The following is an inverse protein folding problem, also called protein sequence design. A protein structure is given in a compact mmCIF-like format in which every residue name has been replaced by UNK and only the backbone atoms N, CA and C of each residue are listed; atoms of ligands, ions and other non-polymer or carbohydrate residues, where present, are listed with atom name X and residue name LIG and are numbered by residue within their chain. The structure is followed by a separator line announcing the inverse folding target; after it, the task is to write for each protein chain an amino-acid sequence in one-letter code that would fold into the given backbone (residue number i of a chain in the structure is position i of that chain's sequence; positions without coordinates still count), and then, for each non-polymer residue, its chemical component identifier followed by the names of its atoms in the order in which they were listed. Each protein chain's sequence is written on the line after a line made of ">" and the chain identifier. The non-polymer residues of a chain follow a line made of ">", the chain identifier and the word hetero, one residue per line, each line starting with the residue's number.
data_IF_888292470560
#
_entry.id   IF_888292470560
#
_cell.length_a   1.000
_cell.length_b   1.000
_cell.length_c   1.000
_cell.angle_alpha   90.00
_cell.angle_beta   90.00
_cell.angle_gamma   90.00
#
_symmetry.space_group_name_H-M   'P 1'
#
loop_
_entity.id
_entity.type
_entity.pdbx_description
1 polymer ?
#
# COMPACT_ATOMS: atom_id res chain seq x y z
N UNK A 1 -24.36 -12.15 -25.59
CA UNK A 1 -25.11 -12.21 -24.37
C UNK A 1 -26.58 -11.44 -24.19
N UNK A 2 -26.74 -10.92 -25.54
CA UNK A 2 -28.71 -10.81 -25.81
C UNK A 2 -29.23 -11.93 -25.18
N UNK A 3 -30.01 -11.44 -24.55
CA UNK A 3 -31.38 -12.27 -23.80
C UNK A 3 -31.32 -13.18 -22.92
N UNK A 4 -29.65 -12.95 -22.24
CA UNK A 4 -29.37 -13.85 -20.75
C UNK A 4 -29.84 -13.33 -19.55
N UNK A 5 -29.74 -14.29 -18.83
CA UNK A 5 -29.91 -13.94 -17.72
C UNK A 5 -28.78 -14.00 -16.51
N UNK A 6 -28.60 -12.69 -15.58
CA UNK A 6 -27.44 -13.17 -14.79
C UNK A 6 -28.11 -13.21 -13.23
N UNK A 7 -27.15 -13.85 -12.93
CA UNK A 7 -27.15 -13.92 -11.21
C UNK A 7 -26.29 -13.08 -10.28
N UNK A 8 -26.39 -12.46 -9.63
CA UNK A 8 -25.46 -11.52 -9.08
C UNK A 8 -24.76 -11.96 -7.30
N UNK A 9 -23.87 -12.91 -6.72
CA UNK A 9 -23.83 -13.50 -5.46
C UNK A 9 -22.73 -11.67 -5.00
N UNK A 10 -23.31 -11.11 -3.93
CA UNK A 10 -22.46 -9.93 -3.31
C UNK A 10 -23.21 -8.76 -3.88
N UNK A 11 -23.13 -7.87 -3.19
CA UNK A 11 -23.45 -6.10 -3.45
C UNK A 11 -21.54 -6.11 -3.29
N UNK A 12 -20.50 -6.10 -3.81
CA UNK A 12 -19.36 -5.67 -3.81
C UNK A 12 -19.31 -4.66 -5.38
N UNK A 13 -18.16 -4.02 -5.35
CA UNK A 13 -17.64 -2.96 -6.00
C UNK A 13 -17.53 -3.92 -7.65
N UNK A 14 -16.60 -5.06 -7.33
CA UNK A 14 -16.56 -5.61 -8.72
C UNK A 14 -17.59 -6.45 -8.63
N UNK A 15 -18.42 -6.69 -8.33
CA UNK A 15 -19.93 -7.34 -8.83
C UNK A 15 -20.58 -6.64 -9.41
N UNK A 16 -20.93 -5.43 -9.00
CA UNK A 16 -21.04 -4.14 -9.79
C UNK A 16 -20.93 -3.86 -11.30
N UNK A 17 -19.34 -4.10 -11.37
CA UNK A 17 -18.66 -3.28 -12.37
C UNK A 17 -19.05 -4.50 -13.77
N UNK A 18 -18.61 -5.65 -12.76
CA UNK A 18 -19.06 -6.86 -14.28
C UNK A 18 -20.41 -6.78 -14.10
N UNK A 19 -21.61 -6.94 -13.38
CA UNK A 19 -22.48 -6.64 -14.06
C UNK A 19 -23.27 -5.63 -15.11
N UNK A 20 -22.60 -4.32 -14.52
CA UNK A 20 -22.69 -3.17 -15.48
C UNK A 20 -22.16 -3.58 -16.46
N UNK A 21 -20.89 -4.49 -17.13
CA UNK A 21 -20.57 -4.36 -18.25
C UNK A 21 -21.56 -5.64 -19.27
N UNK A 22 -21.48 -6.80 -18.30
CA UNK A 22 -22.97 -7.54 -19.32
C UNK A 22 -23.94 -7.04 -19.75
N UNK A 23 -24.54 -6.13 -18.60
CA UNK A 23 -25.62 -5.35 -19.03
C UNK A 23 -25.74 -4.13 -20.25
N UNK A 24 -24.49 -3.86 -20.37
CA UNK A 24 -24.00 -2.87 -21.73
C UNK A 24 -23.56 -3.52 -22.73
N UNK A 25 -23.81 -5.07 -22.71
CA UNK A 25 -23.35 -6.09 -23.86
C UNK A 25 -25.06 -7.08 -24.05
N UNK A 26 -25.90 -6.49 -23.92
CA UNK A 26 -27.28 -7.34 -24.18
C UNK A 26 -27.58 -8.28 -23.04
N UNK A 27 -27.33 -8.38 -22.05
CA UNK A 27 -27.75 -9.01 -20.68
C UNK A 27 -29.46 -8.56 -20.50
N UNK A 28 -30.63 -9.53 -20.70
CA UNK A 28 -32.28 -8.89 -20.29
C UNK A 28 -32.48 -8.66 -18.85
N UNK A 29 -32.10 -9.94 -17.69
CA UNK A 29 -32.52 -10.08 -16.50
C UNK A 29 -31.29 -10.21 -15.31
N UNK A 30 -31.40 -9.39 -14.40
CA UNK A 30 -30.32 -9.29 -13.56
C UNK A 30 -30.89 -9.93 -12.10
N UNK A 31 -30.70 -11.01 -11.56
CA UNK A 31 -31.08 -11.09 -10.58
C UNK A 31 -29.79 -10.72 -9.33
N UNK A 32 -30.00 -10.48 -7.97
CA UNK A 32 -29.17 -10.20 -7.01
C UNK A 32 -29.43 -10.59 -5.96
N UNK A 33 -28.67 -11.49 -5.38
CA UNK A 33 -28.73 -12.21 -3.57
C UNK A 33 -27.35 -11.22 -3.16
N UNK A 34 -27.61 -11.08 -1.75
CA UNK A 34 -27.05 -10.71 -1.03
C UNK A 34 -27.28 -11.24 0.13
N UNK A 35 -26.60 -11.60 1.52
CA UNK A 35 -26.82 -11.80 2.85
C UNK A 35 -27.71 -10.57 3.57
N UNK A 36 -27.38 -9.59 3.46
CA UNK A 36 -28.22 -8.44 3.55
C UNK A 36 -29.21 -7.82 2.21
N UNK A 37 -30.34 -8.02 2.62
CA UNK A 37 -31.21 -8.16 1.46
C UNK A 37 -31.58 -6.40 0.75
N UNK A 38 -30.92 -5.38 1.41
CA UNK A 38 -31.75 -3.92 1.44
C UNK A 38 -29.83 -3.80 0.22
N UNK A 39 -29.00 -4.36 0.77
CA UNK A 39 -27.64 -4.29 -0.50
C UNK A 39 -28.04 -4.93 -1.91
N UNK A 40 -29.10 -6.10 -1.82
CA UNK A 40 -29.24 -6.55 -3.50
C UNK A 40 -30.02 -5.71 -3.79
N UNK A 41 -31.63 -5.36 -3.10
CA UNK A 41 -32.16 -4.33 -3.41
C UNK A 41 -31.32 -3.08 -4.20
N UNK A 42 -30.40 -2.33 -3.55
CA UNK A 42 -29.67 -1.02 -4.22
C UNK A 42 -29.28 -1.58 -5.21
N UNK A 43 -28.50 -2.86 -5.14
CA UNK A 43 -27.61 -2.71 -6.52
C UNK A 43 -29.00 -3.65 -7.72
N UNK A 44 -29.74 -4.21 -7.35
CA UNK A 44 -30.63 -4.54 -8.30
C UNK A 44 -31.30 -3.48 -9.45
N UNK A 45 -31.71 -2.46 -7.96
CA UNK A 45 -32.11 -1.27 -8.65
C UNK A 45 -31.40 -0.58 -9.75
N UNK A 46 -30.29 -0.82 -9.61
CA UNK A 46 -28.90 0.22 -10.73
C UNK A 46 -29.20 -0.49 -12.23
N UNK A 47 -29.99 -1.70 -12.27
CA UNK A 47 -29.67 -2.31 -13.60
C UNK A 47 -30.84 -2.85 -13.47
N UNK A 48 -32.27 -2.11 -13.18
CA UNK A 48 -33.71 -2.66 -13.06
C UNK A 48 -33.71 -4.19 -13.08
N UNK A 49 -32.77 -4.90 -12.06
CA UNK A 49 -33.08 -6.40 -11.75
C UNK A 49 -34.14 -6.44 -10.66
N UNK A 50 -33.89 -7.97 -10.46
CA UNK A 50 -34.90 -8.49 -9.24
C UNK A 50 -33.73 -8.53 -8.06
N UNK A 51 -34.72 -8.00 -6.90
CA UNK A 51 -33.44 -8.68 -5.78
C UNK A 51 -33.92 -9.88 -5.10
N UNK A 52 -33.52 -11.25 -4.82
CA UNK A 52 -34.04 -12.46 -4.59
C UNK A 52 -33.22 -12.20 -3.03
N UNK A 53 -34.32 -13.16 -2.32
CA UNK A 53 -33.89 -13.64 -0.88
C UNK A 53 -32.74 -14.44 -1.15
N UNK A 54 -31.55 -14.14 -0.10
CA UNK A 54 -30.13 -15.21 0.02
C UNK A 54 -30.50 -16.51 0.02
N UNK A 55 -31.06 -17.36 0.63
CA UNK A 55 -32.41 -18.47 0.74
C UNK A 55 -32.38 -18.96 -0.06
N UNK A 56 -33.10 -18.09 -1.15
CA UNK A 56 -33.56 -18.65 -2.67
C UNK A 56 -32.26 -19.15 -3.79
N UNK A 57 -31.30 -17.93 -3.01
CA UNK A 57 -30.29 -18.23 -4.60
C UNK A 57 -29.90 -19.71 -5.22
N UNK A 58 -30.07 -20.93 -4.32
CA UNK A 58 -29.98 -21.69 -5.24
C UNK A 58 -31.34 -22.48 -5.94
N UNK A 59 -32.50 -21.88 -5.37
CA UNK A 59 -33.74 -22.47 -6.16
C UNK A 59 -34.03 -21.31 -7.15
N UNK A 60 -33.23 -20.24 -7.57
CA UNK A 60 -33.37 -19.52 -8.28
C UNK A 60 -31.96 -19.63 -9.54
N UNK A 61 -31.05 -20.36 -8.89
CA UNK A 61 -29.87 -20.71 -9.55
C UNK A 61 -30.03 -21.13 -11.00
N UNK A 62 -31.67 -21.29 -11.08
CA UNK A 62 -31.49 -22.16 -12.45
C UNK A 62 -31.75 -21.46 -13.49
N UNK A 63 -32.50 -19.90 -13.25
CA UNK A 63 -32.86 -19.03 -14.25
C UNK A 63 -31.66 -18.52 -15.02
N UNK A 64 -30.49 -18.48 -14.08
CA UNK A 64 -29.38 -17.80 -14.85
C UNK A 64 -28.77 -18.57 -15.94
N UNK A 65 -28.15 -17.55 -16.91
CA UNK A 65 -27.43 -18.46 -17.45
C UNK A 65 -25.91 -18.17 -16.79
N UNK A 66 -25.74 -16.91 -16.07
CA UNK A 66 -24.18 -16.79 -15.60
C UNK A 66 -24.17 -16.52 -14.28
N UNK A 67 -23.27 -16.74 -13.17
CA UNK A 67 -23.63 -16.85 -12.04
C UNK A 67 -22.05 -16.07 -11.91
N UNK A 68 -22.70 -14.73 -11.30
CA UNK A 68 -20.70 -13.86 -10.76
C UNK A 68 -21.07 -13.68 -9.45
N UNK A 69 -20.08 -14.51 -8.43
CA UNK A 69 -19.87 -14.32 -7.18
C UNK A 69 -18.74 -13.52 -6.50
N UNK A 70 -19.19 -12.29 -6.06
CA UNK A 70 -17.75 -11.49 -5.22
C UNK A 70 -18.40 -11.27 -3.72
N UNK A 71 -18.35 -12.17 -2.93
CA UNK A 71 -18.63 -11.65 -1.52
C UNK A 71 -17.10 -12.05 -0.90
N UNK A 72 -17.50 -11.25 0.56
CA UNK A 72 -16.74 -11.55 1.86
C UNK A 72 -16.44 -12.71 2.54
N UNK A 73 -17.23 -13.56 2.02
CA UNK A 73 -16.65 -15.12 2.75
C UNK A 73 -15.53 -15.62 2.81
N UNK A 74 -15.15 -16.41 3.50
CA UNK A 74 -13.90 -16.99 4.37
C UNK A 74 -14.02 -18.53 3.98
N UNK A 75 -14.71 -18.55 3.01
CA UNK A 75 -15.21 -20.10 3.02
C UNK A 75 -16.39 -20.35 1.63
N UNK A 76 -16.31 -21.42 0.64
CA UNK A 76 -17.36 -21.81 -0.23
C UNK A 76 -18.66 -21.58 0.09
N UNK A 77 -19.22 -20.75 -0.32
CA UNK A 77 -20.59 -20.32 -0.55
C UNK A 77 -21.40 -21.01 -1.29
N UNK A 78 -20.74 -21.44 -2.39
CA UNK A 78 -21.49 -22.03 -3.45
C UNK A 78 -20.91 -23.56 -3.85
N UNK A 79 -21.39 -24.30 -3.42
CA UNK A 79 -20.60 -26.08 -3.75
C UNK A 79 -21.33 -26.66 -4.35
N UNK A 80 -20.70 -28.11 -4.83
CA UNK A 80 -21.00 -28.83 -6.25
C UNK A 80 -21.94 -29.85 -5.78
N UNK A 81 -22.76 -29.52 -4.79
CA UNK A 81 -23.92 -30.07 -4.31
C UNK A 81 -24.74 -29.48 -4.60
N UNK A 82 -25.43 -27.94 -4.21
CA UNK A 82 -26.28 -27.02 -4.93
C UNK A 82 -25.83 -27.10 -5.82
N UNK A 83 -24.71 -26.84 -7.14
CA UNK A 83 -24.84 -26.39 -8.00
C UNK A 83 -25.64 -27.75 -8.93
N UNK A 84 -24.97 -28.81 -8.51
CA UNK A 84 -25.77 -30.17 -9.33
C UNK A 84 -27.36 -30.17 -8.67
N UNK A 85 -27.73 -29.19 -7.89
CA UNK A 85 -29.11 -29.30 -7.49
C UNK A 85 -29.97 -28.58 -8.83
N UNK A 86 -28.91 -26.98 -8.74
CA UNK A 86 -29.73 -26.01 -9.59
C UNK A 86 -29.55 -26.97 -10.95
N UNK A 87 -28.68 -27.14 -12.08
CA UNK A 87 -28.45 -28.19 -12.78
C UNK A 87 -29.41 -29.06 -13.21
N UNK A 88 -30.25 -29.68 -12.75
CA UNK A 88 -31.38 -30.70 -12.85
C UNK A 88 -33.08 -29.80 -13.61
N UNK A 89 -32.56 -28.63 -13.13
CA UNK A 89 -34.32 -27.55 -13.67
C UNK A 89 -33.71 -27.09 -15.01
N UNK A 90 -32.08 -27.16 -15.61
CA UNK A 90 -31.33 -26.36 -16.33
C UNK A 90 -31.94 -27.31 -17.83
N UNK A 91 -32.25 -28.49 -17.83
CA UNK A 91 -32.53 -29.15 -19.13
C UNK A 91 -31.24 -29.23 -20.32
N UNK A 92 -30.25 -29.07 -19.73
CA UNK A 92 -28.72 -29.26 -20.39
C UNK A 92 -28.41 -27.97 -20.74
N UNK A 93 -29.09 -27.04 -20.30
CA UNK A 93 -28.44 -25.66 -20.49
C UNK A 93 -26.81 -25.42 -19.78
N UNK A 94 -26.23 -24.95 -20.64
CA UNK A 94 -24.92 -24.33 -20.01
C UNK A 94 -24.95 -23.48 -18.59
N UNK A 95 -24.39 -23.56 -17.46
CA UNK A 95 -24.21 -22.41 -16.32
C UNK A 95 -22.71 -22.05 -16.14
N UNK A 96 -22.30 -20.80 -16.21
CA UNK A 96 -21.13 -20.41 -16.16
C UNK A 96 -21.26 -19.42 -14.82
N UNK A 97 -19.90 -19.77 -14.22
CA UNK A 97 -19.79 -19.70 -12.91
C UNK A 97 -18.51 -18.82 -13.12
N UNK A 98 -18.77 -17.26 -12.53
CA UNK A 98 -17.77 -16.44 -12.25
C UNK A 98 -16.90 -16.14 -10.73
N UNK A 99 -16.50 -16.51 -10.24
CA UNK A 99 -16.07 -16.42 -9.34
C UNK A 99 -14.56 -14.54 -9.36
N UNK A 100 -14.86 -13.99 -8.53
CA UNK A 100 -14.14 -12.73 -8.40
C UNK A 100 -13.86 -12.48 -7.34
N UNK A 101 -14.09 -13.70 -6.14
CA UNK A 101 -13.67 -13.55 -4.62
C UNK A 101 -12.16 -13.83 -4.36
N UNK A 102 -11.77 -13.25 -3.30
CA UNK A 102 -10.68 -13.18 -2.82
C UNK A 102 -10.67 -13.58 -1.34
N UNK A 103 -10.89 -14.38 -0.23
CA UNK A 103 -11.03 -15.73 -0.89
C UNK A 103 -11.92 -16.27 -1.64
N UNK A 104 -11.97 -17.50 -2.77
CA UNK A 104 -12.91 -17.76 -3.54
C UNK A 104 -14.24 -17.85 -2.63
N UNK A 105 -15.55 -17.33 -3.33
CA UNK A 105 -16.97 -18.18 -3.13
C UNK A 105 -17.19 -19.53 -3.63
N UNK A 106 -16.57 -20.18 -4.93
CA UNK A 106 -16.85 -21.12 -5.30
C UNK A 106 -15.95 -22.29 -4.62
N UNK A 107 -16.42 -23.09 -4.66
CA UNK A 107 -15.82 -24.46 -4.46
C UNK A 107 -15.39 -25.44 -5.87
N UNK A 108 -13.96 -24.98 -6.17
CA UNK A 108 -13.65 -25.59 -7.25
C UNK A 108 -14.44 -26.88 -8.14
N UNK A 109 -14.71 -27.77 -7.03
CA UNK A 109 -15.14 -29.13 -7.54
C UNK A 109 -16.51 -28.54 -8.59
N UNK A 110 -17.09 -27.49 -7.90
CA UNK A 110 -18.20 -27.33 -9.12
C UNK A 110 -17.98 -27.34 -10.19
N UNK A 111 -16.70 -27.03 -11.33
CA UNK A 111 -16.58 -27.32 -12.09
C UNK A 111 -16.32 -28.80 -12.78
N UNK A 112 -16.51 -29.83 -11.90
CA UNK A 112 -16.75 -31.42 -12.64
C UNK A 112 -18.12 -31.63 -13.06
N UNK A 113 -19.17 -30.16 -12.31
CA UNK A 113 -20.43 -30.59 -12.65
C UNK A 113 -20.82 -30.25 -14.19
N UNK A 114 -21.99 -31.58 -14.67
CA UNK A 114 -22.05 -31.97 -16.15
C UNK A 114 -22.65 -30.21 -16.99
N UNK A 115 -22.06 -29.37 -18.15
CA UNK A 115 -22.73 -28.16 -18.41
C UNK A 115 -22.37 -26.85 -17.38
N UNK A 116 -21.71 -27.19 -16.64
CA UNK A 116 -21.40 -25.99 -15.89
C UNK A 116 -19.89 -25.59 -15.98
N UNK A 117 -19.05 -24.12 -16.31
CA UNK A 117 -17.95 -23.70 -16.77
C UNK A 117 -17.91 -22.90 -15.49
N UNK A 118 -16.83 -22.85 -14.71
CA UNK A 118 -16.35 -21.67 -14.10
C UNK A 118 -14.62 -21.68 -14.32
N UNK A 119 -14.73 -20.36 -14.07
CA UNK A 119 -13.76 -18.98 -14.11
C UNK A 119 -13.99 -18.58 -13.06
N UNK A 120 -12.37 -18.58 -12.74
CA UNK A 120 -11.69 -17.05 -11.51
C UNK A 120 -11.15 -15.84 -12.28
N UNK A 121 -10.53 -15.50 -10.91
CA UNK A 121 -10.14 -13.99 -11.51
C UNK A 121 -8.67 -14.45 -12.26
N UNK A 122 -7.95 -15.19 -12.37
CA UNK A 122 -6.94 -16.03 -12.63
C UNK A 122 -6.97 -16.27 -14.19
N UNK A 123 -8.15 -17.35 -14.52
CA UNK A 123 -8.70 -17.61 -15.71
C UNK A 123 -8.82 -16.29 -17.16
N UNK A 124 -9.68 -15.31 -16.25
CA UNK A 124 -10.04 -13.90 -17.01
C UNK A 124 -8.83 -13.49 -17.30
N UNK A 125 -7.27 -13.11 -16.52
CA UNK A 125 -6.57 -13.04 -17.04
C UNK A 125 -5.32 -12.92 -18.54
N UNK A 126 -6.11 -14.70 -18.81
CA UNK A 126 -5.61 -15.23 -19.73
C UNK A 126 -6.36 -14.80 -20.97
N UNK A 127 -7.23 -14.37 -21.27
CA UNK A 127 -8.16 -13.59 -21.95
C UNK A 127 -7.58 -12.45 -22.90
N UNK A 128 -7.18 -11.74 -21.11
CA UNK A 128 -6.90 -10.07 -21.06
C UNK A 128 -5.43 -9.69 -22.56
N UNK A 129 -4.79 -11.24 -22.91
CA UNK A 129 -3.59 -10.93 -23.07
C UNK A 129 -3.16 -10.19 -24.63
N UNK A 130 -4.04 -8.85 -25.17
CA UNK A 130 -4.04 -8.29 -26.01
C UNK A 130 -3.09 -7.04 -26.11
N UNK A 131 -2.74 -6.64 -24.75
CA UNK A 131 -2.47 -5.26 -24.85
C UNK A 131 -1.21 -5.23 -24.11
N UNK A 132 -0.24 -6.62 -24.40
CA UNK A 132 1.66 -6.29 -24.16
C UNK A 132 2.30 -5.19 -24.27
N UNK A 133 1.90 -4.19 -25.10
CA UNK A 133 2.71 -2.62 -25.69
C UNK A 133 2.19 -2.47 -24.43
N UNK A 134 1.02 -1.91 -24.55
CA UNK A 134 0.72 -0.94 -23.94
C UNK A 134 0.60 -0.92 -22.37
N UNK A 135 1.05 -2.35 -21.68
CA UNK A 135 1.16 -2.46 -20.47
C UNK A 135 2.96 -2.43 -20.30
N UNK A 136 3.28 -2.56 -21.26
CA UNK A 136 4.80 -2.10 -21.12
C UNK A 136 5.44 -0.90 -21.20
N UNK A 137 4.41 -0.13 -22.30
CA UNK A 137 4.75 1.80 -21.61
C UNK A 137 3.99 2.07 -20.57
N UNK A 138 3.27 1.74 -20.34
CA UNK A 138 2.83 1.94 -18.60
C UNK A 138 3.48 1.72 -17.85
N UNK A 139 4.52 0.37 -17.42
CA UNK A 139 4.82 -0.28 -16.57
C UNK A 139 5.96 0.66 -16.94
N UNK A 140 6.89 0.96 -17.90
CA UNK A 140 7.78 2.49 -18.14
C UNK A 140 7.42 3.27 -17.65
N UNK A 141 6.42 3.71 -17.78
CA UNK A 141 6.29 5.51 -16.81
C UNK A 141 5.64 5.05 -15.49
N UNK A 142 5.44 4.25 -15.14
CA UNK A 142 5.28 3.71 -13.46
C UNK A 142 6.75 3.65 -12.95
N UNK A 143 8.03 2.59 -13.56
CA UNK A 143 9.35 2.82 -13.28
C UNK A 143 10.12 3.79 -12.89
N UNK A 144 9.66 5.01 -13.56
CA UNK A 144 9.99 6.51 -14.18
C UNK A 144 9.83 7.25 -12.43
N UNK A 145 8.54 7.20 -12.44
CA UNK A 145 7.56 7.72 -10.94
C UNK A 145 8.47 6.96 -9.99
N UNK A 146 8.55 6.07 -9.85
CA UNK A 146 9.41 4.96 -9.02
C UNK A 146 10.57 5.37 -8.71
N UNK A 147 11.39 5.78 -9.48
CA UNK A 147 12.76 6.18 -9.51
C UNK A 147 13.16 7.72 -8.91
N UNK A 148 11.82 8.76 -9.69
CA UNK A 148 11.76 10.01 -9.07
C UNK A 148 11.04 10.06 -7.65
N UNK A 149 10.58 9.07 -7.39
CA UNK A 149 9.95 9.05 -5.47
C UNK A 149 11.28 8.28 -4.73
N UNK A 150 12.01 7.43 -5.58
CA UNK A 150 13.45 7.19 -4.77
C UNK A 150 14.32 7.62 -4.34
N UNK A 151 14.43 8.76 -5.69
CA UNK A 151 15.57 9.63 -5.25
C UNK A 151 15.03 10.68 -4.27
N UNK A 152 13.53 11.41 -4.19
CA UNK A 152 13.25 11.75 -3.32
C UNK A 152 13.31 10.98 -1.88
N UNK A 153 13.05 10.04 -2.01
CA UNK A 153 12.98 9.24 -0.57
C UNK A 153 14.37 9.33 0.15
N UNK A 154 14.95 9.12 -0.73
CA UNK A 154 17.05 8.94 -0.12
C UNK A 154 17.58 10.54 0.33
N UNK A 155 17.07 11.41 -0.53
CA UNK A 155 17.40 12.71 0.40
C UNK A 155 17.03 13.23 1.17
N UNK A 156 15.59 12.86 1.16
CA UNK A 156 15.03 12.69 2.53
C UNK A 156 15.56 12.25 3.77
N UNK A 157 16.02 10.81 3.33
CA UNK A 157 16.33 10.04 4.69
C UNK A 157 17.88 10.52 4.68
N UNK A 158 18.97 11.27 3.85
CA UNK A 158 19.94 11.68 4.10
C UNK A 158 19.45 13.25 5.00
N UNK A 159 18.75 13.57 4.72
CA UNK A 159 18.57 15.07 5.40
C UNK A 159 17.82 15.01 7.17
N UNK A 160 17.66 13.33 7.50
CA UNK A 160 17.40 13.08 9.20
C UNK A 160 18.84 13.37 9.52
N UNK A 161 19.89 12.47 9.21
CA UNK A 161 21.76 12.61 9.61
C UNK A 161 21.79 13.33 10.22
N UNK A 162 21.54 14.94 10.00
CA UNK A 162 21.55 16.08 10.80
C UNK A 162 21.09 15.95 12.28
N UNK A 163 19.80 15.24 12.17
CA UNK A 163 19.36 15.45 13.18
C UNK A 163 19.54 15.50 14.36
N UNK A 164 20.21 14.00 14.80
CA UNK A 164 21.27 14.04 15.93
C UNK A 164 22.46 14.68 16.43
N UNK A 165 23.03 15.51 15.42
CA UNK A 165 23.64 16.53 15.46
C UNK A 165 23.47 18.00 15.93
N UNK A 166 22.18 18.25 15.71
CA UNK A 166 21.47 19.84 15.60
C UNK A 166 21.21 19.88 17.14
N UNK A 167 20.58 18.23 18.06
CA UNK A 167 20.14 17.97 19.13
C UNK A 167 21.04 17.62 20.26
N UNK A 168 22.22 17.62 19.46
CA UNK A 168 23.67 17.75 20.62
C UNK A 168 24.06 19.09 20.76
N UNK A 169 24.29 19.96 20.05
CA UNK A 169 24.49 21.45 19.20
C UNK A 169 23.57 22.10 20.52
N UNK A 170 21.92 21.72 20.21
CA UNK A 170 21.08 22.66 21.40
C UNK A 170 21.58 22.55 23.11
N UNK A 171 21.80 20.86 22.81
CA UNK A 171 22.30 20.54 24.49
C UNK A 171 22.91 21.03 25.05
N UNK A 172 24.73 21.14 24.32
CA UNK A 172 25.80 21.75 24.72
C UNK A 172 25.30 23.30 24.88
N UNK A 173 24.88 24.28 24.11
CA UNK A 173 24.37 25.64 24.09
C UNK A 173 23.60 25.83 25.51
N UNK A 174 22.82 24.73 26.10
CA UNK A 174 21.87 25.23 26.99
C UNK A 174 22.40 24.90 28.56
N UNK A 175 23.59 23.59 28.47
CA UNK A 175 24.18 23.28 29.36
C UNK A 175 25.19 24.52 29.59
N UNK A 176 25.67 25.05 28.62
CA UNK A 176 26.66 26.44 29.03
C UNK A 176 25.79 27.05 29.60
N UNK A 177 24.72 27.33 28.80
CA UNK A 177 23.52 28.66 29.24
C UNK A 177 23.27 28.59 31.61
N UNK A 178 23.02 27.25 31.24
CA UNK A 178 22.47 26.22 32.73
C UNK A 178 23.75 27.00 33.44
N UNK A 179 25.59 26.43 33.00
CA UNK A 179 25.98 26.76 34.20
C UNK A 179 26.52 28.49 34.07
N UNK A 180 26.78 29.07 33.56
CA UNK A 180 26.74 30.68 33.41
C UNK A 180 25.12 31.43 34.48
N UNK A 181 24.08 30.81 34.27
CA UNK A 181 23.15 31.09 34.94
C UNK A 181 23.09 31.17 36.72
N UNK A 182 23.79 29.91 36.44
CA UNK A 182 24.19 29.19 38.44
C UNK A 182 25.43 30.40 39.00
N UNK A 183 26.66 30.56 37.66
CA UNK A 183 27.56 31.32 38.02
C UNK A 183 27.09 32.89 38.28
N UNK A 184 26.25 33.60 37.50
CA UNK A 184 25.50 35.05 37.72
C UNK A 184 24.53 34.87 39.11
N UNK A 185 23.91 33.69 39.58
CA UNK A 185 23.25 33.87 40.52
C UNK A 185 23.64 33.91 41.83
N UNK A 186 25.00 32.92 42.08
CA UNK A 186 26.02 33.14 43.10
C UNK A 186 26.38 34.35 43.32
N UNK A 187 26.82 35.51 42.36
CA UNK A 187 27.37 36.93 42.08
C UNK A 187 26.03 37.79 42.09
N UNK A 188 24.96 37.83 42.28
CA UNK A 188 23.63 38.56 42.18
C UNK A 188 22.80 37.61 43.65
N UNK A 189 23.06 38.29 44.57
CA UNK A 189 22.14 38.38 45.95
C UNK A 189 20.90 39.08 45.86
N UNK A 190 19.76 38.54 45.98
CA UNK A 190 18.53 39.41 46.50
C UNK A 190 17.47 39.30 45.22
N UNK A 191 17.75 38.65 44.13
CA UNK A 191 16.61 38.69 43.13
C UNK A 191 15.36 38.51 43.40
N UNK A 192 14.26 38.90 42.99
CA UNK A 192 12.90 38.57 42.73
C UNK A 192 13.10 37.37 41.96
N UNK A 193 11.53 36.45 42.33
CA UNK A 193 11.41 35.27 41.46
C UNK A 193 10.80 35.66 40.03
N UNK A 194 10.47 36.73 40.07
CA UNK A 194 9.87 37.70 38.43
C UNK A 194 11.78 37.92 37.61
N UNK A 195 12.77 38.76 38.65
CA UNK A 195 13.51 38.67 37.97
C UNK A 195 14.50 37.78 37.42
N UNK A 196 14.27 36.70 38.60
CA UNK A 196 15.25 35.74 37.44
C UNK A 196 14.33 34.76 36.79
N UNK A 197 13.00 34.62 36.71
CA UNK A 197 12.38 34.18 35.26
C UNK A 197 12.81 35.51 34.11
N UNK A 198 12.97 36.58 34.57
CA UNK A 198 13.31 37.51 33.47
C UNK A 198 14.67 37.52 32.39
N UNK A 199 16.08 36.98 33.78
CA UNK A 199 16.81 36.67 33.42
C UNK A 199 17.01 35.67 32.86
N UNK A 200 16.27 34.62 33.32
CA UNK A 200 15.97 32.99 32.16
C UNK A 200 15.91 33.39 31.10
N UNK A 201 14.53 33.89 31.05
CA UNK A 201 13.82 33.86 29.70
C UNK A 201 15.08 35.08 28.63
N UNK A 202 15.93 35.91 28.85
CA UNK A 202 17.10 36.53 27.92
C UNK A 202 17.94 35.98 27.83
N UNK A 203 18.20 34.95 28.75
CA UNK A 203 19.31 33.95 28.33
C UNK A 203 18.89 33.24 27.50
N UNK A 204 17.57 32.40 27.51
CA UNK A 204 16.93 31.51 26.48
C UNK A 204 16.70 32.07 25.26
N UNK A 205 16.32 33.20 25.19
CA UNK A 205 16.15 34.06 24.10
C UNK A 205 17.59 34.35 23.50
N UNK A 206 18.36 34.68 23.80
CA UNK A 206 20.22 34.80 22.96
C UNK A 206 19.87 33.67 22.55
N UNK A 207 20.29 32.47 23.54
CA UNK A 207 20.52 30.78 22.83
C UNK A 207 19.72 30.04 21.42
N UNK A 208 18.75 30.94 21.56
CA UNK A 208 17.49 30.16 21.25
C UNK A 208 17.85 31.15 19.35
N UNK A 209 17.96 32.62 19.42
CA UNK A 209 18.49 33.54 18.54
C UNK A 209 19.73 33.13 17.91
N UNK A 210 21.07 32.79 18.36
CA UNK A 210 22.20 32.47 18.35
C UNK A 210 22.26 30.96 17.54
N UNK A 211 21.45 29.88 17.89
CA UNK A 211 21.73 28.55 17.25
C UNK A 211 20.13 28.72 16.02
N UNK A 212 19.39 29.68 15.83
CA UNK A 212 17.99 29.23 15.10
C UNK A 212 18.77 29.06 13.73
N UNK A 213 19.53 29.77 13.34
CA UNK A 213 20.01 30.31 11.95
C UNK A 213 21.45 28.81 11.31
N UNK A 214 22.03 28.80 12.51
CA UNK A 214 23.02 27.89 11.94
C UNK A 214 22.03 26.38 11.90
N UNK A 215 21.42 26.22 13.11
CA UNK A 215 20.59 24.65 13.07
C UNK A 215 19.52 24.53 11.68
N UNK A 216 18.96 25.97 11.21
CA UNK A 216 18.40 25.90 9.74
C UNK A 216 19.18 25.71 8.91
N UNK A 217 20.12 26.18 8.65
CA UNK A 217 21.26 25.99 7.74
C UNK A 217 21.69 24.67 7.61
N UNK A 218 22.03 23.82 8.81
CA UNK A 218 22.42 22.78 8.64
C UNK A 218 21.34 21.69 8.35
N UNK A 219 20.21 21.20 8.39
CA UNK A 219 19.23 20.65 8.45
C UNK A 219 19.08 20.88 6.54
N UNK A 220 18.86 22.22 6.34
CA UNK A 220 18.74 22.35 4.87
C UNK A 220 20.08 21.88 3.60
N UNK A 221 21.15 22.38 3.78
CA UNK A 221 22.27 21.64 3.66
C UNK A 221 22.63 20.37 3.50
N UNK A 222 21.92 19.39 4.56
CA UNK A 222 22.36 18.08 4.72
C UNK A 222 21.32 17.18 3.94
N UNK A 223 20.58 17.82 2.83
CA UNK A 223 20.12 16.49 1.39
C UNK A 223 20.92 17.52 0.72
N UNK A 224 22.00 17.77 0.67
CA UNK A 224 22.58 18.16 -0.44
C UNK A 224 23.87 17.25 -0.96
N UNK A 225 24.40 17.21 -1.86
CA UNK A 225 25.91 16.68 -2.36
C UNK A 225 27.37 16.83 -1.40
N UNK A 226 27.15 17.77 -0.55
CA UNK A 226 28.91 18.31 0.06
C UNK A 226 27.74 18.25 1.52
N UNK A 227 26.17 18.08 1.58
CA UNK A 227 26.07 18.01 3.16
C UNK A 227 26.77 17.58 4.76
N UNK A 228 27.42 16.51 4.03
CA UNK A 228 28.07 15.71 5.34
C UNK A 228 29.24 16.71 5.96
N UNK A 229 29.97 17.30 5.03
CA UNK A 229 31.31 18.23 5.53
C UNK A 229 30.94 18.84 6.06
N UNK A 230 29.56 19.95 6.33
CA UNK A 230 29.00 20.85 7.33
C UNK A 230 28.27 20.14 8.48
N UNK A 231 28.17 19.19 8.44
CA UNK A 231 27.47 18.00 9.88
C UNK A 231 28.93 18.13 10.57
N UNK A 232 29.68 17.64 9.81
CA UNK A 232 31.27 16.82 10.69
C UNK A 232 31.95 18.16 11.28
N UNK A 233 31.93 19.50 10.19
CA UNK A 233 32.42 20.70 10.67
C UNK A 233 31.93 21.69 11.80
N UNK A 234 30.60 21.00 12.08
CA UNK A 234 29.24 21.56 13.00
C UNK A 234 29.90 20.07 14.32
N UNK A 235 29.97 19.21 14.01
CA UNK A 235 30.35 18.31 15.17
C UNK A 235 31.72 18.41 15.71
N UNK A 236 32.58 18.72 15.20
CA UNK A 236 34.07 19.66 15.05
C UNK A 236 34.37 20.73 16.15
N UNK A 237 33.51 21.98 15.55
CA UNK A 237 33.26 23.25 16.23
C UNK A 237 32.63 23.18 17.15
N UNK A 238 31.74 22.44 17.91
CA UNK A 238 31.08 22.39 18.51
C UNK A 238 31.33 21.64 19.78
N UNK A 239 32.64 20.12 19.41
CA UNK A 239 33.48 19.71 19.98
C UNK A 239 32.17 18.00 20.58
N UNK A 240 31.11 17.95 19.63
CA UNK A 240 29.94 16.92 20.22
C UNK A 240 30.72 15.14 19.98
N UNK A 241 31.49 15.04 19.72
CA UNK A 241 32.43 13.79 19.03
C UNK A 241 33.14 13.35 20.20
N UNK A 242 33.28 14.00 21.71
CA UNK A 242 34.28 13.86 22.63
C UNK A 242 33.24 13.29 23.83
N UNK A 243 32.02 13.36 23.37
CA UNK A 243 30.77 13.02 24.13
C UNK A 243 29.84 11.96 23.86
N UNK A 244 29.95 11.13 22.40
CA UNK A 244 29.10 9.98 21.96
C UNK A 244 29.86 9.39 21.98
N UNK A 245 29.39 7.91 21.93
CA UNK A 245 29.36 6.54 21.42
C UNK A 245 30.18 6.57 20.01
N UNK A 246 31.10 6.19 19.43
CA UNK A 246 32.01 6.32 17.73
C UNK A 246 30.53 5.18 17.05
N UNK A 247 29.50 4.68 17.25
CA UNK A 247 28.81 3.36 16.80
C UNK A 247 27.70 4.03 15.76
N UNK A 248 26.98 5.13 15.97
CA UNK A 248 25.92 5.57 15.25
C UNK A 248 25.86 6.27 13.70
N UNK A 249 27.19 6.42 13.42
CA UNK A 249 27.34 7.35 11.95
C UNK A 249 27.14 6.33 10.68
N UNK A 250 26.75 4.96 11.07
CA UNK A 250 26.90 4.15 9.67
C UNK A 250 25.61 3.21 8.83
N UNK A 251 24.30 3.03 9.97
CA UNK A 251 23.55 2.27 9.91
C UNK A 251 22.65 2.49 8.89
N UNK A 252 22.18 3.51 8.46
CA UNK A 252 22.18 4.14 7.25
C UNK A 252 22.71 3.29 5.72
N UNK A 253 24.14 3.78 5.78
CA UNK A 253 25.02 3.23 4.42
C UNK A 253 25.26 1.66 4.89
N UNK A 254 24.88 1.16 5.81
CA UNK A 254 25.16 -0.43 5.63
C UNK A 254 23.48 -1.15 5.54
N UNK A 255 22.67 0.00 5.67
CA UNK A 255 21.05 -0.50 4.86
C UNK A 255 21.22 -0.50 3.19
N UNK A 256 21.38 0.52 2.84
CA UNK A 256 22.07 1.38 1.61
C UNK A 256 22.70 0.78 0.63
N UNK A 257 23.41 -0.02 1.33
CA UNK A 257 25.17 -0.50 0.52
C UNK A 257 24.62 -1.98 -0.11
N UNK A 258 23.67 -2.16 0.67
CA UNK A 258 23.40 -4.07 0.33
C UNK A 258 22.31 -4.12 -0.72
N UNK A 259 21.84 -3.10 -1.31
CA UNK A 259 20.83 -3.28 -2.61
C UNK A 259 21.88 -2.92 -4.09
N UNK A 260 23.01 -2.97 -4.09
CA UNK A 260 23.70 -2.93 -5.36
C UNK A 260 24.52 -4.46 -5.86
N UNK A 261 23.82 -5.67 -5.25
CA UNK A 261 23.87 -6.80 -5.84
C UNK A 261 22.88 -7.30 -6.10
N UNK A 262 22.13 -7.19 -7.25
CA UNK A 262 21.37 -7.64 -7.84
C UNK A 262 21.52 -9.64 -8.16
N UNK A 263 21.09 -10.20 -8.49
CA UNK A 263 21.70 -11.70 -8.76
C UNK A 263 21.92 -11.70 -9.96
N UNK A 264 23.19 -11.77 -10.75
CA UNK A 264 23.15 -12.35 -11.64
C UNK A 264 22.63 -13.32 -12.40
N UNK A 265 21.54 -13.43 -13.11
CA UNK A 265 20.77 -14.69 -13.92
C UNK A 265 21.87 -15.12 -14.46
N UNK A 266 22.02 -16.80 -13.98
CA UNK A 266 22.27 -17.81 -14.59
C UNK A 266 21.82 -17.72 -16.38
N UNK A 267 22.77 -17.67 -17.15
CA UNK A 267 22.61 -18.06 -18.56
C UNK A 267 23.05 -19.59 -18.52
N UNK A 268 21.85 -20.35 -18.97
CA UNK A 268 22.58 -21.37 -18.95
C UNK A 268 22.46 -21.95 -20.57
N UNK A 269 24.15 -22.02 -20.65
CA UNK A 269 24.65 -22.83 -21.68
C UNK A 269 24.30 -24.35 -21.74
N UNK A 270 23.47 -24.36 -23.09
CA UNK A 270 23.46 -25.95 -23.67
C UNK A 270 24.70 -26.05 -23.96
N UNK A 271 24.96 -27.15 -23.41
CA UNK A 271 26.55 -27.15 -23.95
C UNK A 271 25.83 -28.41 -25.31
N UNK A 272 26.46 -28.20 -26.49
CA UNK A 272 26.70 -29.57 -27.72
C UNK A 272 27.50 -29.83 -27.37
N UNK A 273 27.07 -31.46 -26.99
CA UNK A 273 28.51 -32.60 -27.08
C UNK A 273 28.61 -33.69 -27.97
N UNK A 274 29.34 -33.33 -28.81
CA UNK A 274 29.07 -34.53 -30.10
C UNK A 274 30.65 -35.45 -28.93
N UNK A 275 30.02 -36.84 -29.58
CA UNK A 275 31.39 -37.35 -30.18
C UNK A 275 32.10 -38.34 -28.56
N UNK A 276 31.56 -38.93 -27.84
CA UNK A 276 32.00 -40.68 -28.63
C UNK A 276 31.29 -41.70 -27.95
#
# INVERSE_FOLDING_TARGET
>A
LEGRTILVLGAGKMSELTAKHLVSNGVRKVLVANRTYERAQELAEKFSGEAILYEDLFDRMHEADIVISSTAATHYVISKERVAGAMKGRRGNPLFLIDIAMPRDIDPACGDVGDVYLYNIDDLNGVVSSNLDERMREAEKAEKIIEDEMNTFERWLESLEVVPTVAAMRAKADQIRTAEMEKALKRLSGLSEKELQTVDALTCAIVNKMLHEPTSRLKNIAAEKDGYEYVEAARYLYALDEAAPKERGGLLRSLLGRSKEAPKTATNEMGDGLGC
#
